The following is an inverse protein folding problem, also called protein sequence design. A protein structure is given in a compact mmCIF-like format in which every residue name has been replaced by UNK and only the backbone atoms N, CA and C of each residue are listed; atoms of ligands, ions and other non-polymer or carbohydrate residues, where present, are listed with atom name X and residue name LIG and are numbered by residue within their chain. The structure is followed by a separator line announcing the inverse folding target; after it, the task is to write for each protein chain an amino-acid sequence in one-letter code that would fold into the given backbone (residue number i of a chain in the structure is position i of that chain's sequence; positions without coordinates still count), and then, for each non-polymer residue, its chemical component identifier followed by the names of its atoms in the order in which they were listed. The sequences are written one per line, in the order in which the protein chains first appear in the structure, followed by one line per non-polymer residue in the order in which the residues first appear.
data_IF_703536195063
#
_entry.id   IF_703536195063
#
_cell.length_a   1.000
_cell.length_b   1.000
_cell.length_c   1.000
_cell.angle_alpha   90.00
_cell.angle_beta   90.00
_cell.angle_gamma   90.00
#
_symmetry.space_group_name_H-M   'P 1'
#
loop_
_entity.id
_entity.type
_entity.pdbx_description
1 polymer ?
#
# COMPACT_ATOMS: atom_id res chain seq x y z
N UNK A 1 -4.62 12.67 -5.57
CA UNK A 1 -4.88 12.88 -4.14
C UNK A 1 -3.92 11.14 -3.68
N UNK A 2 -3.36 11.33 -3.24
CA UNK A 2 -2.99 9.87 -2.10
C UNK A 2 -2.78 9.73 -0.89
N UNK A 3 -2.39 8.76 -0.59
CA UNK A 3 -2.65 7.70 0.98
C UNK A 3 -2.09 8.95 1.77
N UNK A 4 -0.48 9.73 1.42
CA UNK A 4 0.41 9.88 2.38
C UNK A 4 -0.02 11.71 2.78
N UNK A 5 -0.98 12.02 1.83
CA UNK A 5 -1.60 13.46 1.04
C UNK A 5 -2.88 13.49 2.61
N UNK A 6 -3.26 12.24 2.59
CA UNK A 6 -4.69 12.29 3.58
C UNK A 6 -4.17 11.94 4.97
N UNK A 7 -3.35 11.38 5.65
CA UNK A 7 -2.70 11.09 6.71
C UNK A 7 -2.19 12.49 6.97
N UNK A 8 -1.74 13.23 6.03
CA UNK A 8 -0.83 14.18 6.48
C UNK A 8 -2.29 15.19 6.67
N UNK A 9 -2.99 15.26 6.09
CA UNK A 9 -4.31 16.31 6.89
C UNK A 9 -4.95 15.74 8.19
N UNK A 10 -4.22 14.54 8.86
CA UNK A 10 -5.03 14.36 9.71
C UNK A 10 -4.34 15.25 11.33
N UNK A 11 -4.56 15.22 12.34
CA UNK A 11 -4.18 15.37 13.58
C UNK A 11 -3.37 15.02 13.71
N UNK A 12 -1.93 15.31 13.82
CA UNK A 12 -0.53 14.57 13.77
C UNK A 12 -0.31 14.02 15.52
N UNK A 13 -1.13 14.81 16.38
CA UNK A 13 -1.02 14.06 17.66
C UNK A 13 -1.65 12.51 17.80
N UNK A 14 -2.80 12.33 16.92
CA UNK A 14 -3.65 11.15 17.12
C UNK A 14 -2.97 10.06 16.58
N UNK A 15 -3.78 8.82 17.44
CA UNK A 15 -3.31 7.59 17.45
C UNK A 15 -3.18 7.27 16.19
N UNK A 16 -2.97 6.26 14.90
CA UNK A 16 -3.57 6.27 13.69
C UNK A 16 -3.08 4.18 13.42
N UNK A 17 -2.26 3.94 14.41
CA UNK A 17 -1.65 2.57 14.58
C UNK A 17 -1.11 1.82 15.53
N UNK A 18 -1.92 1.06 16.05
CA UNK A 18 -1.51 0.50 17.71
C UNK A 18 -0.89 -1.14 17.36
N UNK A 19 0.14 -0.88 17.69
CA UNK A 19 0.79 -2.26 17.88
C UNK A 19 1.09 -2.89 19.31
N UNK A 20 1.30 -4.33 19.70
CA UNK A 20 1.84 -4.56 20.37
C UNK A 20 3.20 -3.63 21.05
N UNK A 21 3.69 -3.49 20.03
CA UNK A 21 5.63 -2.84 20.36
C UNK A 21 5.15 -1.20 20.06
N UNK A 22 4.68 -1.05 19.76
CA UNK A 22 4.66 0.88 19.60
C UNK A 22 2.73 1.21 18.94
N UNK A 23 2.83 3.04 19.42
CA UNK A 23 1.81 3.43 19.07
C UNK A 23 2.04 4.46 18.02
N UNK A 24 1.61 4.34 16.65
CA UNK A 24 2.04 4.97 15.94
C UNK A 24 0.96 6.00 15.17
N UNK A 25 1.35 7.98 15.79
CA UNK A 25 0.27 8.65 15.39
C UNK A 25 0.65 9.30 14.08
N UNK A 26 -0.54 9.38 13.80
CA UNK A 26 -0.76 9.78 12.21
C UNK A 26 0.78 10.80 11.79
N UNK A 27 1.13 11.80 12.59
CA UNK A 27 2.44 12.12 12.27
C UNK A 27 3.72 11.36 11.91
N UNK A 28 3.69 10.82 12.90
CA UNK A 28 4.78 9.15 13.18
C UNK A 28 4.61 8.53 11.55
N UNK A 29 3.19 8.34 11.22
CA UNK A 29 3.35 7.39 9.95
C UNK A 29 3.67 8.29 8.87
N UNK A 30 3.28 9.87 8.91
CA UNK A 30 3.46 10.31 7.99
C UNK A 30 5.07 10.90 7.60
N UNK A 31 5.23 11.09 8.57
CA UNK A 31 7.64 11.54 7.93
C UNK A 31 7.60 10.04 7.70
N UNK A 32 7.69 8.86 8.56
CA UNK A 32 8.20 7.60 7.70
C UNK A 32 7.98 7.60 6.48
N UNK A 33 6.56 7.59 5.85
CA UNK A 33 6.54 7.43 4.94
C UNK A 33 6.67 8.66 4.20
N UNK A 34 6.81 9.41 4.19
CA UNK A 34 7.76 10.67 3.66
C UNK A 34 9.24 9.94 3.18
N UNK A 35 9.36 9.77 4.28
CA UNK A 35 11.37 9.42 4.15
C UNK A 35 11.34 8.15 2.96
N UNK A 36 10.28 7.09 3.30
CA UNK A 36 10.30 6.34 2.21
C UNK A 36 10.24 6.46 1.35
N UNK A 37 9.52 7.42 0.64
CA UNK A 37 8.92 7.75 -0.32
C UNK A 37 10.21 8.24 -1.39
N UNK A 38 11.06 8.98 -0.67
CA UNK A 38 12.16 9.48 -1.50
C UNK A 38 12.92 8.32 -1.97
N UNK A 39 12.81 7.01 -1.35
CA UNK A 39 13.55 6.29 -2.35
C UNK A 39 12.64 5.73 -3.39
N UNK A 40 11.37 6.20 -3.67
CA UNK A 40 10.89 6.09 -5.27
C UNK A 40 11.62 6.84 -6.08
N UNK A 41 11.23 5.94 -7.78
CA UNK A 41 11.60 6.75 -8.63
C UNK A 41 11.58 5.67 -9.68
N UNK A 42 12.19 6.64 -10.82
CA UNK A 42 12.70 5.69 -12.16
C UNK A 42 11.36 5.70 -13.19
N UNK A 43 11.22 4.25 -14.21
CA UNK A 43 9.45 4.57 -14.32
C UNK A 43 8.95 4.14 -13.63
N UNK A 44 7.78 3.56 -14.38
CA UNK A 44 6.65 3.30 -13.35
C UNK A 44 6.71 1.27 -13.51
N UNK A 45 6.43 1.16 -12.47
CA UNK A 45 6.64 -0.14 -12.33
C UNK A 45 5.89 -0.33 -10.84
N UNK A 46 5.56 -2.05 -10.50
CA UNK A 46 5.46 -2.64 -9.31
C UNK A 46 6.47 -2.60 -8.30
N UNK A 47 5.96 -2.00 -6.96
CA UNK A 47 6.97 -2.27 -6.03
C UNK A 47 6.38 -3.50 -4.97
N UNK A 48 6.92 -4.57 -4.77
CA UNK A 48 6.30 -5.97 -4.00
C UNK A 48 6.65 -5.07 -2.67
N UNK A 49 5.93 -5.49 -1.35
CA UNK A 49 5.45 -5.28 -0.15
C UNK A 49 5.51 -6.66 0.18
N UNK A 50 6.66 -7.40 1.03
CA UNK A 50 6.90 -8.41 1.51
C UNK A 50 7.21 -8.08 2.65
N UNK A 51 6.66 -6.95 3.49
CA UNK A 51 7.48 -6.90 4.99
C UNK A 51 6.26 -8.26 6.21
N UNK A 52 6.46 -8.51 6.86
CA UNK A 52 6.08 -8.88 8.20
C UNK A 52 5.47 -8.48 8.79
N UNK A 53 6.00 -7.48 9.15
CA UNK A 53 5.37 -6.47 10.20
C UNK A 53 4.04 -5.63 9.89
N UNK A 54 3.14 -5.75 10.43
CA UNK A 54 1.84 -4.59 9.84
C UNK A 54 2.38 -3.09 9.80
N UNK A 55 2.92 -2.60 10.85
CA UNK A 55 3.46 -1.11 10.65
C UNK A 55 4.41 -1.02 9.55
N UNK A 56 5.05 -1.87 8.93
CA UNK A 56 6.15 -1.44 7.87
C UNK A 56 5.23 -1.74 6.35
N UNK A 57 4.28 -2.48 6.24
CA UNK A 57 3.51 -2.51 5.45
C UNK A 57 2.77 -1.39 5.17
N UNK A 58 2.14 -0.96 6.18
CA UNK A 58 1.32 0.40 5.98
C UNK A 58 2.02 1.65 5.99
N UNK A 59 3.78 1.32 6.07
CA UNK A 59 4.50 2.21 5.63
C UNK A 59 5.17 3.11 4.33
N UNK A 60 5.01 1.51 4.04
CA UNK A 60 5.46 1.56 2.87
C UNK A 60 3.96 1.17 1.77
N UNK A 61 3.04 0.88 1.41
CA UNK A 61 1.79 1.53 1.05
C UNK A 61 1.79 2.93 0.82
N UNK A 62 1.80 3.54 2.18
CA UNK A 62 1.20 4.89 2.17
C UNK A 62 2.16 5.26 1.31
N UNK A 63 3.72 5.00 1.42
CA UNK A 63 4.22 5.97 0.91
C UNK A 63 4.53 6.27 -0.44
N UNK A 64 4.65 4.64 -1.09
CA UNK A 64 4.35 4.38 -3.17
C UNK A 64 3.01 4.24 -3.27
N UNK A 65 1.58 4.91 -2.57
CA UNK A 65 0.26 4.71 -3.45
C UNK A 65 0.37 6.20 -3.84
N UNK A 66 -0.16 6.28 -5.11
CA UNK A 66 -0.24 7.57 -5.70
C UNK A 66 1.04 7.58 -6.59
N UNK A 67 2.28 7.12 -6.55
CA UNK A 67 3.82 7.79 -7.49
C UNK A 67 3.72 6.41 -8.47
N UNK A 68 4.98 6.28 -8.70
CA UNK A 68 5.16 5.42 -10.42
C UNK A 68 5.64 4.66 -9.98
N UNK A 69 5.62 3.90 -8.29
CA UNK A 69 6.04 2.72 -8.00
C UNK A 69 4.76 2.31 -6.89
N UNK A 70 4.61 1.46 -8.20
CA UNK A 70 2.55 1.27 -7.38
C UNK A 70 2.73 0.18 -6.48
N UNK A 71 2.14 0.45 -5.52
CA UNK A 71 2.75 -1.26 -4.09
C UNK A 71 1.48 -2.04 -4.54
N UNK A 72 2.29 -2.91 -4.27
CA UNK A 72 1.46 -4.71 -4.11
C UNK A 72 1.81 -5.27 -3.21
N UNK A 73 1.22 -5.67 -2.29
CA UNK A 73 0.73 -6.32 -1.58
C UNK A 73 1.43 -7.93 -1.45
N UNK A 74 2.34 -8.22 -0.95
CA UNK A 74 2.49 -9.98 -1.57
C UNK A 74 2.83 -10.92 -0.04
N UNK A 75 2.74 -11.95 -0.36
CA UNK A 75 3.39 -13.01 1.06
C UNK A 75 5.02 -12.43 0.82
N UNK A 76 5.86 -13.11 1.82
CA UNK A 76 6.71 -12.43 2.59
C UNK A 76 8.09 -13.50 1.56
N UNK A 77 7.52 -14.67 1.41
CA UNK A 77 8.36 -15.96 0.90
C UNK A 77 7.63 -15.80 -0.68
N UNK A 78 6.94 -15.06 -1.23
CA UNK A 78 5.96 -15.24 -2.69
C UNK A 78 7.39 -14.77 -3.61
N UNK A 79 7.72 -15.78 -4.91
CA UNK A 79 8.05 -15.75 -6.18
C UNK A 79 7.37 -14.50 -6.52
N UNK A 80 7.98 -13.63 -6.77
CA UNK A 80 7.97 -12.49 -7.41
C UNK A 80 8.75 -12.09 -9.04
N UNK A 81 9.79 -13.04 -9.65
CA UNK A 81 10.39 -12.82 -10.10
C UNK A 81 9.62 -12.66 -11.31
N UNK A 82 9.08 -13.31 -12.03
CA UNK A 82 7.59 -13.67 -13.14
C UNK A 82 7.33 -12.06 -12.95
N UNK A 83 6.75 -11.73 -12.17
CA UNK A 83 6.02 -10.66 -12.03
C UNK A 83 7.01 -8.65 -12.14
N UNK A 84 8.12 -9.09 -12.10
CA UNK A 84 8.85 -7.55 -11.67
C UNK A 84 8.51 -7.09 -12.81
N UNK A 85 8.74 -7.31 -13.93
CA UNK A 85 8.69 -6.27 -15.46
C UNK A 85 7.25 -5.73 -15.99
N UNK A 86 6.10 -6.25 -15.15
CA UNK A 86 4.96 -6.01 -14.98
C UNK A 86 5.05 -4.18 -14.89
N UNK A 87 4.31 -3.96 -16.37
CA UNK A 87 4.04 -2.41 -15.66
C UNK A 87 2.31 -2.17 -15.15
N UNK A 88 2.08 -1.21 -14.42
CA UNK A 88 1.00 -1.18 -14.06
C UNK A 88 0.32 -0.42 -15.07
N UNK A 89 -0.86 -0.94 -14.54
CA UNK A 89 -2.38 0.09 -15.71
C UNK A 89 -1.99 1.49 -15.61
N UNK A 90 -2.09 2.67 -16.33
CA UNK A 90 -2.16 4.07 -15.59
C UNK A 90 -2.80 4.48 -14.28
N UNK A 91 -3.76 4.08 -14.51
CA UNK A 91 -4.85 4.32 -13.67
C UNK A 91 -4.59 3.59 -12.04
N UNK A 92 -3.94 2.52 -12.39
CA UNK A 92 -3.91 1.78 -10.88
C UNK A 92 -3.00 2.51 -9.87
N UNK A 93 -3.55 2.60 -8.56
CA UNK A 93 -2.63 2.89 -7.39
C UNK A 93 -2.32 2.03 -6.31
N UNK A 94 -2.90 0.59 -6.43
CA UNK A 94 -1.99 -0.43 -5.63
C UNK A 94 -2.72 -1.71 -5.88
N UNK A 95 -2.16 -2.91 -4.99
CA UNK A 95 -2.56 -4.01 -5.39
C UNK A 95 -1.68 -5.31 -4.88
N UNK A 96 -2.50 -6.24 -4.79
CA UNK A 96 -2.01 -7.32 -3.94
C UNK A 96 -1.96 -8.69 -5.06
N UNK A 97 -1.42 -9.24 -4.59
CA UNK A 97 -1.17 -10.94 -4.97
C UNK A 97 -2.26 -11.83 -4.60
N UNK A 98 -2.82 -11.89 -5.41
CA UNK A 98 -3.90 -13.44 -5.21
C UNK A 98 -2.83 -14.63 -5.40
N UNK A 99 -2.62 -15.30 -3.78
CA UNK A 99 -2.51 -17.09 -3.94
C UNK A 99 -3.75 -18.16 -4.94
N UNK A 100 -3.69 -18.13 -6.15
CA UNK A 100 -4.36 -19.22 -6.81
C UNK A 100 -3.68 -20.34 -6.86
N UNK A 101 -5.20 -21.46 -6.05
CA UNK A 101 -4.90 -23.03 -5.60
C UNK A 101 -3.80 -23.64 -7.35
N UNK A 102 -4.43 -22.69 -8.60
CA UNK A 102 -4.42 -23.48 -10.02
C UNK A 102 -3.55 -22.25 -10.50
N UNK A 103 -2.06 -22.57 -10.60
CA UNK A 103 -0.99 -22.12 -11.50
C UNK A 103 -0.65 -20.72 -10.79
N UNK A 104 -0.27 -19.96 -11.18
CA UNK A 104 0.82 -18.82 -10.59
C UNK A 104 0.15 -17.53 -9.97
N UNK A 105 0.51 -17.21 -9.21
CA UNK A 105 -0.08 -16.30 -8.35
C UNK A 105 0.49 -15.09 -9.46
N UNK A 106 -1.17 -14.34 -9.38
CA UNK A 106 -1.49 -13.25 -9.95
C UNK A 106 -1.81 -11.68 -9.20
N UNK A 107 -1.28 -10.68 -9.73
CA UNK A 107 -1.37 -9.56 -9.32
C UNK A 107 -2.79 -8.73 -9.52
N UNK A 108 -3.65 -8.50 -8.89
CA UNK A 108 -4.66 -7.83 -9.05
C UNK A 108 -4.74 -6.02 -8.24
N UNK A 109 -4.38 -5.15 -9.44
CA UNK A 109 -4.45 -3.96 -9.24
C UNK A 109 -5.67 -3.11 -8.95
N UNK A 110 -5.83 -2.12 -8.07
CA UNK A 110 -7.00 -1.12 -7.64
C UNK A 110 -6.66 0.04 -8.31
N UNK A 111 -7.83 0.84 -8.56
CA UNK A 111 -7.95 2.36 -8.83
C UNK A 111 -8.57 2.83 -7.19
N UNK A 112 -7.74 4.44 -7.09
CA UNK A 112 -8.44 4.82 -5.62
C UNK A 112 -9.72 4.78 -5.66
N UNK A 113 -10.47 5.31 -6.81
CA UNK A 113 -11.86 5.23 -6.59
C UNK A 113 -12.38 4.26 -6.41
N UNK A 114 -11.97 2.89 -6.88
CA UNK A 114 -11.92 1.74 -6.69
C UNK A 114 -11.91 0.98 -4.97
N UNK A 115 -11.06 1.61 -4.55
CA UNK A 115 -10.65 1.55 -3.15
C UNK A 115 -11.32 2.05 -2.34
N UNK A 116 -11.80 3.15 -2.72
CA UNK A 116 -12.40 4.19 -1.61
C UNK A 116 -14.18 3.39 -1.93
N UNK A 117 -14.54 2.97 -2.63
CA UNK A 117 -15.96 2.21 -3.07
C UNK A 117 -15.99 1.19 -2.41
N UNK A 118 -14.54 0.81 -2.47
CA UNK A 118 -15.03 -0.73 -1.39
C UNK A 118 -14.54 -0.42 0.00
N UNK A 119 -14.34 0.08 0.37
CA UNK A 119 -13.78 0.62 1.89
C UNK A 119 -15.46 1.57 2.12
N UNK A 120 -16.40 2.39 1.65
CA UNK A 120 -17.82 2.87 1.75
C UNK A 120 -18.78 1.76 1.96
N UNK A 121 -18.56 0.46 0.95
CA UNK A 121 -19.33 -0.57 1.16
C UNK A 121 -19.13 -1.23 2.82
N UNK A 122 -17.84 -1.51 3.06
CA UNK A 122 -17.80 -2.16 3.99
C UNK A 122 -18.39 -1.66 5.62
N UNK A 123 -17.96 -0.22 5.39
CA UNK A 123 -18.56 0.62 6.26
C UNK A 123 -20.49 0.36 6.47
N UNK A 124 -20.33 0.80 5.41
CA UNK A 124 -21.92 0.42 5.29
C UNK A 124 -22.79 -0.97 5.76
N UNK A 125 -21.89 -1.89 5.17
CA UNK A 125 -22.47 -3.29 5.16
C UNK A 125 -21.77 -3.63 6.85
N UNK A 126 -21.14 -2.78 8.06
CA UNK A 126 -21.25 -2.95 9.15
C UNK A 126 -22.04 -2.08 9.95
N UNK A 127 -22.50 -0.76 9.17
CA UNK A 127 -23.40 -0.58 10.54
C UNK A 127 -24.83 -1.15 10.24
#
# INVERSE_FOLDING_TARGET
MDYLQLIAEKPPEKAALITEEHTYTYGELAALARERRKTAGGARRVYFIKKSAIAQQLIEFIAFAGTDNVPVLAPQEADTEHLKDIVPPPEACMGAMTSGTTGRAKVLFRTYEAGQAFLRSRTVCSA
#
